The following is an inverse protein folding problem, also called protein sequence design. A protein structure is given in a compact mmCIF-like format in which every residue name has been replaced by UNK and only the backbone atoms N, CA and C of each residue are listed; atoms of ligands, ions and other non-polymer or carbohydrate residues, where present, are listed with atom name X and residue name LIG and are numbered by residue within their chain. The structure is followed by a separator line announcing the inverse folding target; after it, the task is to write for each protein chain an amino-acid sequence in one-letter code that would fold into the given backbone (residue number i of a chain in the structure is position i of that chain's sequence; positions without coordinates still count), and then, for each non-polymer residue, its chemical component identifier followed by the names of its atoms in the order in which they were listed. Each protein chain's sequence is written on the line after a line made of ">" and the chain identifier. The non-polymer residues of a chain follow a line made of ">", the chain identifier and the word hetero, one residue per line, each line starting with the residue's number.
data_IF_893224304466
#
_entry.id   IF_893224304466
#
_cell.length_a   1.000
_cell.length_b   1.000
_cell.length_c   1.000
_cell.angle_alpha   90.00
_cell.angle_beta   90.00
_cell.angle_gamma   90.00
#
_symmetry.space_group_name_H-M   'P 1'
#
loop_
_entity.id
_entity.type
_entity.pdbx_description
1 polymer ?
#
# COMPACT_ATOMS: atom_id res chain seq x y z
N UNK A 1 9.77 -29.17 -10.25
CA UNK A 1 8.85 -29.93 -9.39
C UNK A 1 9.24 -29.02 -7.40
N UNK A 2 8.76 -27.91 -7.40
CA UNK A 2 8.90 -27.30 -6.20
C UNK A 2 8.20 -27.90 -5.24
N UNK A 3 8.21 -28.53 -3.73
CA UNK A 3 7.13 -28.62 -3.05
C UNK A 3 7.20 -27.13 -2.11
N UNK A 4 5.79 -26.95 -2.29
CA UNK A 4 5.33 -25.37 -1.79
C UNK A 4 5.08 -25.72 -0.59
N UNK A 5 5.71 -25.25 0.30
CA UNK A 5 5.71 -25.54 2.09
C UNK A 5 3.95 -24.93 2.67
N UNK A 6 3.87 -25.15 3.15
CA UNK A 6 2.61 -24.33 3.51
C UNK A 6 3.34 -23.20 4.25
N UNK A 7 2.85 -21.45 4.51
CA UNK A 7 3.16 -20.33 4.77
C UNK A 7 3.33 -20.72 6.84
N UNK A 8 3.92 -20.98 7.53
CA UNK A 8 4.27 -20.97 8.90
C UNK A 8 3.63 -19.53 9.39
N UNK A 9 2.18 -19.57 9.63
CA UNK A 9 1.99 -18.77 10.77
C UNK A 9 2.02 -17.93 11.59
N UNK A 10 3.09 -16.54 11.36
CA UNK A 10 3.12 -15.67 12.17
C UNK A 10 1.68 -15.79 13.02
N UNK A 11 2.03 -16.19 14.34
CA UNK A 11 1.28 -15.85 15.22
C UNK A 11 1.02 -14.13 16.05
N UNK A 12 0.52 -13.66 14.99
CA UNK A 12 -0.08 -12.03 14.63
C UNK A 12 -1.32 -12.26 16.41
N UNK A 13 -0.73 -12.33 17.01
CA UNK A 13 -1.67 -11.71 18.79
C UNK A 13 -2.74 -10.30 17.64
N UNK A 14 -3.56 -10.42 18.31
CA UNK A 14 -5.04 -9.91 18.07
C UNK A 14 -4.49 -8.39 19.07
N UNK A 15 -3.46 -8.31 19.31
CA UNK A 15 -3.50 -6.57 20.02
C UNK A 15 -3.41 -5.61 18.46
N UNK A 16 -2.55 -5.58 18.12
CA UNK A 16 -2.29 -5.49 16.64
C UNK A 16 -3.63 -4.45 16.16
N UNK A 17 -4.75 -4.82 16.07
CA UNK A 17 -5.96 -4.73 15.25
C UNK A 17 -6.77 -3.92 15.79
N UNK A 18 -6.45 -3.17 16.88
CA UNK A 18 -7.40 -2.44 17.74
C UNK A 18 -6.97 -0.43 17.59
N UNK A 19 -5.62 -0.32 17.34
CA UNK A 19 -5.18 0.92 17.81
C UNK A 19 -5.40 1.86 16.65
N UNK A 20 -6.14 2.04 15.38
CA UNK A 20 -6.53 2.89 14.70
C UNK A 20 -8.29 3.68 14.40
N UNK A 21 -8.53 3.27 15.55
CA UNK A 21 -10.10 3.66 16.13
C UNK A 21 -10.02 4.94 17.51
N UNK A 22 -9.02 4.92 18.31
CA UNK A 22 -8.96 5.90 19.41
C UNK A 22 -7.48 7.20 19.34
N UNK A 23 -7.80 7.87 18.04
CA UNK A 23 -7.10 9.30 18.26
C UNK A 23 -7.51 9.98 17.48
N UNK A 24 -8.68 10.34 18.68
CA UNK A 24 -9.52 11.71 17.96
C UNK A 24 -10.23 12.46 19.21
N UNK A 25 -9.97 12.59 20.03
CA UNK A 25 -10.64 13.55 20.98
C UNK A 25 -9.48 13.94 22.25
N UNK A 26 -9.26 14.99 21.98
CA UNK A 26 -7.77 15.67 22.98
C UNK A 26 -9.06 15.98 24.47
N UNK A 27 -8.59 16.06 25.35
CA UNK A 27 -9.36 16.56 26.83
C UNK A 27 -8.52 17.52 27.18
N UNK A 28 -9.22 18.69 26.76
CA UNK A 28 -8.22 19.88 27.49
C UNK A 28 -8.76 19.87 28.64
N UNK A 29 -8.23 20.06 29.74
CA UNK A 29 -8.37 20.03 31.53
C UNK A 29 -8.40 21.81 31.48
N UNK A 30 -9.42 22.42 32.42
CA UNK A 30 -9.65 23.26 33.72
C UNK A 30 -10.30 23.12 34.61
N UNK A 31 -10.03 22.79 35.78
CA UNK A 31 -10.27 23.42 36.89
C UNK A 31 -11.95 24.80 37.09
N UNK A 32 -12.67 24.15 38.05
CA UNK A 32 -13.13 25.42 38.58
C UNK A 32 -14.86 24.43 39.70
N UNK A 33 -14.69 24.51 40.56
CA UNK A 33 -15.76 23.97 42.27
C UNK A 33 -17.03 24.51 41.67
N UNK A 34 -18.00 23.36 41.91
CA UNK A 34 -19.21 24.20 42.77
C UNK A 34 -20.53 23.09 42.72
N UNK A 35 -21.29 23.30 43.79
CA UNK A 35 -22.76 22.37 44.23
C UNK A 35 -23.69 22.83 43.29
N UNK A 36 -24.96 21.97 43.52
CA UNK A 36 -26.16 22.31 42.36
C UNK A 36 -26.97 21.96 41.84
N UNK A 37 -28.26 21.31 42.18
CA UNK A 37 -29.20 20.14 42.02
C UNK A 37 -29.85 20.68 40.94
N UNK A 38 -30.59 19.76 40.31
CA UNK A 38 -32.32 19.36 39.83
C UNK A 38 -32.48 20.62 39.19
N UNK A 39 -32.45 20.56 37.47
CA UNK A 39 -33.90 21.58 37.33
C UNK A 39 -33.96 21.60 35.90
N UNK A 40 -35.09 21.25 35.17
CA UNK A 40 -35.81 21.59 34.23
C UNK A 40 -35.34 22.94 32.76
N UNK A 41 -36.06 22.11 31.45
CA UNK A 41 -36.42 23.00 30.60
C UNK A 41 -35.63 24.46 29.34
N UNK A 42 -35.62 24.04 28.59
CA UNK A 42 -36.06 24.53 26.89
C UNK A 42 -34.43 25.68 27.03
N UNK A 43 -34.43 25.25 25.41
CA UNK A 43 -34.15 26.05 23.77
C UNK A 43 -32.82 27.16 24.39
N UNK A 44 -32.06 27.49 23.48
CA UNK A 44 -32.22 28.85 22.76
C UNK A 44 -31.39 29.07 21.51
N UNK A 45 -31.76 30.31 20.96
CA UNK A 45 -31.80 31.13 19.78
C UNK A 45 -30.31 31.80 19.96
N UNK A 46 -29.69 32.00 18.75
CA UNK A 46 -28.90 33.44 18.72
C UNK A 46 -27.97 34.21 19.21
N UNK A 47 -26.61 34.08 18.25
CA UNK A 47 -25.50 35.00 18.39
C UNK A 47 -25.26 36.26 18.80
N UNK A 48 -24.50 37.45 18.61
CA UNK A 48 -22.78 36.97 18.21
C UNK A 48 -21.79 37.32 19.05
N UNK A 49 -21.03 37.81 18.60
CA UNK A 49 -19.23 37.94 19.44
C UNK A 49 -19.30 39.91 19.55
N UNK A 50 -17.90 40.29 19.90
CA UNK A 50 -17.15 41.42 19.43
C UNK A 50 -16.40 41.02 19.60
N UNK A 51 -14.97 42.18 18.85
CA UNK A 51 -13.78 42.57 19.06
C UNK A 51 -12.26 42.28 19.54
N UNK A 52 -11.64 42.89 19.04
CA UNK A 52 -10.21 43.96 18.63
C UNK A 52 -9.93 43.99 20.05
N UNK A 53 -8.04 43.87 21.00
CA UNK A 53 -7.45 44.75 20.64
C UNK A 53 -5.69 44.53 20.12
N UNK A 54 -5.39 45.96 19.56
CA UNK A 54 -4.01 45.78 19.09
C UNK A 54 -3.07 46.67 19.83
N UNK A 55 -1.55 46.62 20.16
CA UNK A 55 -0.81 47.81 20.57
C UNK A 55 0.74 47.26 20.05
N UNK A 56 1.48 48.11 19.80
CA UNK A 56 2.92 48.18 19.18
C UNK A 56 3.52 49.03 20.19
N UNK A 57 5.13 48.61 20.14
CA UNK A 57 5.86 50.08 19.83
C UNK A 57 7.42 49.05 20.85
N UNK A 58 9.16 49.50 20.13
CA UNK A 58 9.87 50.60 19.73
C UNK A 58 10.89 50.33 20.26
N UNK A 59 12.52 50.34 20.88
CA UNK A 59 13.50 50.75 19.60
C UNK A 59 14.92 50.48 19.93
N UNK A 60 16.13 50.38 19.14
CA UNK A 60 17.18 49.80 18.72
C UNK A 60 18.13 50.06 19.89
N UNK A 61 19.74 49.91 19.65
CA UNK A 61 20.82 49.88 19.22
C UNK A 61 22.35 48.99 20.03
N UNK A 62 22.67 48.71 19.26
CA UNK A 62 24.78 48.76 19.84
C UNK A 62 25.40 47.75 18.41
N UNK A 63 26.68 48.03 18.38
CA UNK A 63 27.46 47.18 17.61
C UNK A 63 29.07 46.98 18.06
N UNK A 64 29.35 45.59 17.78
CA UNK A 64 30.96 45.44 16.86
C UNK A 64 31.12 43.77 17.61
N UNK A 65 32.45 43.32 16.27
CA UNK A 65 32.84 42.51 16.34
C UNK A 65 32.84 41.23 15.58
N UNK A 66 33.48 40.35 14.27
CA UNK A 66 33.58 39.34 14.00
C UNK A 66 34.33 37.86 14.81
N UNK A 67 33.83 36.82 14.24
CA UNK A 67 33.95 35.52 14.36
C UNK A 67 33.92 34.75 13.47
N UNK A 68 34.60 34.48 12.78
CA UNK A 68 33.81 33.29 11.27
C UNK A 68 33.86 31.78 11.88
N UNK A 69 32.65 31.13 11.66
CA UNK A 69 32.92 29.68 11.65
C UNK A 69 31.85 28.75 10.73
N UNK A 70 32.41 28.55 9.38
CA UNK A 70 32.07 26.88 8.80
C UNK A 70 30.34 26.97 8.59
N UNK A 71 30.03 27.22 7.25
CA UNK A 71 28.72 26.89 6.68
C UNK A 71 28.28 25.54 6.97
N UNK A 72 26.59 25.89 7.54
CA UNK A 72 25.72 25.08 8.12
C UNK A 72 25.00 24.59 6.08
N UNK A 73 25.54 23.77 5.89
CA UNK A 73 24.73 23.12 4.38
C UNK A 73 23.32 23.15 4.74
N UNK A 74 22.77 23.71 4.67
CA UNK A 74 21.09 23.86 4.32
C UNK A 74 20.62 22.26 3.28
N UNK A 75 20.42 21.50 4.07
CA UNK A 75 20.01 20.00 3.88
C UNK A 75 18.63 20.63 3.27
N UNK A 76 18.81 19.99 1.77
CA UNK A 76 17.61 20.75 0.78
C UNK A 76 16.60 19.32 1.39
N UNK A 77 15.22 19.65 1.90
CA UNK A 77 14.29 18.80 2.40
C UNK A 77 13.52 18.18 0.70
N UNK A 78 14.08 16.84 0.19
CA UNK A 78 13.56 15.90 -0.59
C UNK A 78 12.21 16.61 -1.07
N UNK A 79 11.82 17.73 -1.76
CA UNK A 79 10.52 17.65 -2.18
C UNK A 79 9.34 16.40 -2.41
N UNK A 80 8.76 16.54 -1.40
CA UNK A 80 7.83 15.28 -1.75
C UNK A 80 7.16 15.64 -2.99
N UNK A 81 8.02 15.17 -4.09
CA UNK A 81 6.64 15.37 -5.46
C UNK A 81 5.13 14.80 -5.18
N UNK A 82 4.15 15.68 -5.08
CA UNK A 82 3.21 15.04 -4.63
C UNK A 82 2.49 15.11 -6.02
N UNK A 83 2.54 13.50 -6.03
CA UNK A 83 2.06 12.46 -7.23
C UNK A 83 0.59 12.55 -6.57
N UNK A 84 -0.71 13.21 -7.50
CA UNK A 84 -1.78 12.68 -6.91
C UNK A 84 -1.91 11.03 -7.27
N UNK A 85 -2.53 10.77 -6.26
CA UNK A 85 -3.27 9.17 -6.52
C UNK A 85 -4.19 9.30 -7.28
N UNK A 86 -3.90 8.47 -8.13
CA UNK A 86 -5.74 8.19 -9.23
C UNK A 86 -6.13 6.85 -8.16
N UNK A 87 -7.78 6.52 -7.98
CA UNK A 87 -8.25 5.30 -7.64
C UNK A 87 -8.46 4.96 -8.72
N UNK A 88 -8.45 3.64 -8.41
CA UNK A 88 -9.04 2.19 -10.02
C UNK A 88 -10.02 1.85 -9.45
N UNK A 89 -11.04 1.58 -10.07
CA UNK A 89 -11.91 0.60 -10.05
C UNK A 89 -12.00 -0.80 -10.45
N UNK A 90 -12.37 -1.87 -10.30
CA UNK A 90 -12.52 -3.52 -10.68
C UNK A 90 -12.86 -3.34 -12.12
N UNK A 91 -12.13 -3.68 -13.19
CA UNK A 91 -12.23 -4.08 -14.23
C UNK A 91 -11.29 -2.83 -15.15
N UNK A 92 -10.89 -2.02 -14.58
CA UNK A 92 -10.07 -0.68 -15.08
C UNK A 92 -8.27 -0.88 -15.65
N UNK A 93 -8.32 -0.58 -16.31
CA UNK A 93 -7.26 -0.66 -17.40
C UNK A 93 -5.86 0.89 -17.06
N UNK A 94 -5.04 0.90 -17.06
CA UNK A 94 -4.27 1.48 -16.47
C UNK A 94 -2.68 2.20 -17.64
N UNK A 95 -2.39 2.86 -18.27
CA UNK A 95 -1.22 2.08 -18.84
C UNK A 95 -0.30 2.95 -17.72
N UNK A 96 0.94 2.28 -17.38
CA UNK A 96 2.17 2.33 -16.69
C UNK A 96 2.98 3.25 -17.64
N UNK A 97 3.47 4.55 -16.50
CA UNK A 97 4.31 5.62 -16.93
C UNK A 97 5.88 5.33 -16.87
N UNK A 98 5.57 4.79 -15.75
CA UNK A 98 7.31 3.98 -15.30
C UNK A 98 7.29 2.70 -15.51
N UNK A 99 8.97 2.20 -15.14
CA UNK A 99 9.44 1.27 -15.57
C UNK A 99 9.62 0.44 -14.22
N UNK A 100 10.10 1.73 -13.14
CA UNK A 100 9.89 1.02 -11.39
C UNK A 100 8.87 1.75 -10.93
N UNK A 101 8.36 0.45 -10.57
CA UNK A 101 7.29 0.00 -9.49
C UNK A 101 7.10 -0.28 -8.32
N UNK A 102 6.73 0.07 -7.31
CA UNK A 102 6.27 -0.47 -5.77
C UNK A 102 5.06 -0.54 -5.92
N UNK A 103 4.61 -2.06 -5.59
CA UNK A 103 3.30 -2.38 -5.20
C UNK A 103 2.77 -2.39 -3.50
N UNK A 104 2.29 -2.09 -3.21
CA UNK A 104 2.04 -2.23 -1.51
C UNK A 104 0.48 -2.38 -1.51
N UNK A 105 0.31 -3.97 -0.60
CA UNK A 105 -0.74 -4.67 -0.55
C UNK A 105 -1.20 -4.17 1.45
N UNK A 106 -2.25 -3.04 1.83
CA UNK A 106 -2.61 -2.98 3.05
C UNK A 106 -2.56 -4.02 4.41
N UNK A 107 -3.40 -5.35 3.94
CA UNK A 107 -3.09 -6.59 4.66
C UNK A 107 -1.89 -7.43 4.16
N UNK A 108 -1.44 -8.24 5.58
CA UNK A 108 -0.93 -8.96 5.54
C UNK A 108 -1.38 -10.70 6.13
N UNK A 109 -2.53 -10.49 5.78
CA UNK A 109 -3.44 -11.57 6.01
C UNK A 109 -3.80 -13.03 5.20
N UNK A 110 -3.36 -12.27 3.74
CA UNK A 110 -3.45 -12.97 2.99
C UNK A 110 -1.95 -13.41 2.37
N UNK A 111 -1.73 -14.25 1.89
CA UNK A 111 -0.38 -15.03 1.11
C UNK A 111 -0.64 -14.09 -0.49
N UNK A 112 0.48 -13.52 -1.36
CA UNK A 112 0.32 -12.83 -2.28
C UNK A 112 1.42 -13.67 -2.97
N UNK A 113 1.50 -14.18 -4.19
CA UNK A 113 1.91 -14.67 -5.23
C UNK A 113 1.63 -14.20 -6.40
N UNK A 114 3.05 -14.23 -7.26
CA UNK A 114 3.43 -13.78 -8.49
C UNK A 114 3.68 -15.04 -9.31
N UNK A 115 2.88 -15.04 -10.30
CA UNK A 115 2.92 -15.93 -11.98
C UNK A 115 3.32 -14.84 -12.79
N UNK A 116 5.18 -14.31 -13.08
CA UNK A 116 5.60 -13.99 -14.22
C UNK A 116 5.68 -15.29 -15.84
N UNK A 117 4.68 -14.90 -16.64
CA UNK A 117 4.59 -16.02 -17.24
C UNK A 117 4.71 -15.67 -19.05
N UNK A 118 4.90 -16.30 -20.03
CA UNK A 118 5.36 -16.11 -21.34
C UNK A 118 3.94 -15.75 -22.04
N UNK A 119 4.20 -15.58 -23.56
CA UNK A 119 3.24 -15.37 -24.60
C UNK A 119 2.37 -16.89 -24.36
N UNK A 120 2.69 -17.87 -24.07
CA UNK A 120 2.09 -19.17 -23.82
C UNK A 120 0.97 -19.10 -22.59
N UNK A 121 0.84 -17.80 -21.73
CA UNK A 121 -0.12 -17.74 -20.45
C UNK A 121 1.06 -18.94 -19.65
N UNK A 122 2.23 -19.45 -19.38
CA UNK A 122 2.66 -20.00 -18.55
C UNK A 122 4.28 -19.59 -18.32
N UNK A 123 4.41 -20.22 -17.01
CA UNK A 123 5.38 -19.62 -16.48
C UNK A 123 7.11 -20.30 -17.08
N UNK A 124 7.75 -19.35 -17.35
CA UNK A 124 9.44 -20.11 -18.25
C UNK A 124 9.91 -20.94 -17.20
N UNK A 125 9.61 -21.18 -15.37
CA UNK A 125 9.72 -22.41 -15.14
C UNK A 125 9.46 -21.77 -13.67
N UNK A 126 9.58 -22.68 -13.31
CA UNK A 126 9.30 -22.83 -11.58
C UNK A 126 10.23 -22.08 -10.39
N UNK A 127 11.16 -21.11 -11.27
CA UNK A 127 12.10 -19.88 -10.77
C UNK A 127 11.32 -18.55 -10.95
N UNK A 128 10.20 -18.80 -11.75
CA UNK A 128 9.57 -17.45 -12.36
C UNK A 128 8.37 -17.08 -11.59
N UNK A 129 7.80 -18.47 -10.39
CA UNK A 129 6.69 -18.38 -9.92
C UNK A 129 7.32 -17.81 -8.41
N UNK A 130 6.55 -16.39 -7.86
CA UNK A 130 7.07 -16.21 -6.47
C UNK A 130 6.38 -15.92 -5.13
N UNK A 131 6.50 -16.53 -4.48
CA UNK A 131 6.02 -16.89 -3.18
C UNK A 131 6.57 -16.33 -1.95
N UNK A 132 6.44 -16.74 -0.51
CA UNK A 132 7.12 -16.29 0.47
C UNK A 132 7.91 -16.85 0.52
N UNK A 133 8.61 -18.19 -0.21
CA UNK A 133 9.69 -18.76 0.02
C UNK A 133 10.51 -18.73 -1.11
N UNK A 134 9.77 -17.93 -1.98
CA UNK A 134 11.12 -17.16 -3.49
C UNK A 134 10.88 -15.86 -3.68
N UNK A 135 11.40 -15.07 -2.82
CA UNK A 135 10.92 -13.46 -3.17
C UNK A 135 11.40 -12.48 -4.33
N UNK A 136 12.58 -13.17 -4.93
CA UNK A 136 13.15 -12.83 -5.97
C UNK A 136 13.01 -13.47 -7.70
N UNK A 137 12.93 -12.62 -8.82
CA UNK A 137 12.72 -13.35 -9.87
C UNK A 137 14.22 -13.69 -10.21
N UNK A 138 14.55 -14.87 -10.87
CA UNK A 138 15.85 -15.15 -12.00
C UNK A 138 16.42 -14.18 -12.34
N UNK A 139 15.95 -12.80 -13.05
CA UNK A 139 16.66 -11.74 -13.79
C UNK A 139 16.33 -10.56 -12.77
N UNK A 140 16.27 -10.80 -11.36
CA UNK A 140 15.73 -9.55 -10.68
C UNK A 140 15.06 -7.95 -10.64
N UNK A 141 13.85 -8.63 -11.42
CA UNK A 141 13.14 -7.48 -12.09
C UNK A 141 11.79 -7.64 -10.79
N UNK A 142 11.44 -8.86 -10.11
CA UNK A 142 10.52 -8.65 -9.37
C UNK A 142 10.97 -9.27 -7.47
N UNK A 143 10.57 -8.48 -6.59
CA UNK A 143 11.43 -8.76 -5.53
C UNK A 143 10.45 -8.33 -4.46
N UNK A 144 10.07 -9.27 -3.73
CA UNK A 144 8.89 -9.11 -2.51
C UNK A 144 10.70 -8.32 -1.23
N UNK A 145 10.25 -7.22 -1.12
CA UNK A 145 11.17 -6.64 -0.15
C UNK A 145 10.49 -6.47 1.47
N UNK A 146 8.79 -7.16 1.33
CA UNK A 146 8.25 -7.20 2.65
C UNK A 146 7.48 -8.08 2.49
N UNK A 147 6.94 -8.97 3.08
CA UNK A 147 5.87 -10.06 2.70
C UNK A 147 4.52 -9.16 1.98
N UNK A 148 4.05 -8.08 1.97
CA UNK A 148 3.65 -6.77 1.37
C UNK A 148 3.46 -6.48 0.15
N UNK A 149 4.79 -5.75 0.20
CA UNK A 149 5.81 -5.19 -0.05
C UNK A 149 6.66 -5.49 -1.55
N UNK A 150 6.31 -5.09 -2.57
CA UNK A 150 6.63 -5.47 -3.81
C UNK A 150 7.32 -4.70 -4.72
N UNK A 151 8.61 -4.40 -5.23
CA UNK A 151 9.24 -4.22 -5.69
C UNK A 151 9.27 -4.94 -7.56
N UNK A 152 9.05 -4.11 -8.31
CA UNK A 152 9.03 -4.22 -9.59
C UNK A 152 10.08 -3.46 -11.05
N UNK A 153 10.55 -3.66 -11.60
CA UNK A 153 11.56 -3.38 -12.68
C UNK A 153 11.63 -3.84 -13.98
N UNK A 154 10.67 -3.49 -14.69
CA UNK A 154 10.42 -3.38 -15.90
C UNK A 154 11.63 -3.40 -17.08
N UNK A 155 12.35 -2.62 -16.74
CA UNK A 155 13.60 -2.32 -17.44
C UNK A 155 14.85 -3.64 -17.40
N UNK A 156 14.85 -4.76 -16.52
CA UNK A 156 15.43 -5.29 -16.14
C UNK A 156 14.57 -7.12 -16.59
N UNK A 157 13.45 -6.69 -16.69
CA UNK A 157 12.03 -8.13 -17.13
C UNK A 157 13.08 -8.73 -18.10
N UNK A 158 12.46 -10.04 -17.78
CA UNK A 158 13.38 -10.99 -19.19
C UNK A 158 11.83 -10.66 -20.56
N UNK A 159 12.70 -10.36 -21.73
CA UNK A 159 11.61 -10.45 -22.67
C UNK A 159 10.41 -11.04 -22.96
N UNK A 160 10.96 -12.69 -22.32
CA UNK A 160 9.70 -13.01 -22.74
C UNK A 160 8.25 -13.31 -21.98
N UNK A 161 8.37 -12.57 -20.65
CA UNK A 161 7.41 -12.35 -19.71
C UNK A 161 6.72 -10.86 -20.09
N UNK A 162 5.50 -11.22 -20.79
CA UNK A 162 4.35 -10.65 -21.22
C UNK A 162 3.27 -10.39 -19.82
N UNK A 163 3.54 -11.00 -18.71
CA UNK A 163 2.30 -10.73 -18.14
C UNK A 163 3.11 -11.17 -16.43
N UNK A 164 2.86 -10.44 -15.35
CA UNK A 164 2.68 -10.46 -14.03
C UNK A 164 0.60 -10.88 -13.62
N UNK A 165 0.65 -12.08 -13.29
CA UNK A 165 -0.72 -12.29 -12.53
C UNK A 165 -0.59 -12.06 -11.03
N UNK A 166 -0.64 -11.40 -10.34
CA UNK A 166 -0.66 -11.27 -8.48
C UNK A 166 -1.94 -11.72 -8.19
N UNK A 167 -1.92 -13.00 -6.92
CA UNK A 167 -3.00 -13.86 -6.83
C UNK A 167 -3.16 -13.72 -5.19
N UNK A 168 -3.96 -13.58 -4.13
CA UNK A 168 -3.73 -13.33 -2.79
C UNK A 168 -4.55 -14.97 -2.44
N UNK A 169 -4.22 -15.47 -2.18
CA UNK A 169 -4.80 -16.45 -1.37
C UNK A 169 -5.09 -17.00 0.47
N UNK A 170 -5.69 -17.51 0.92
CA UNK A 170 -5.67 -17.29 2.79
C UNK A 170 -6.46 -18.73 2.96
N UNK A 171 -5.49 -19.57 3.94
CA UNK A 171 -5.94 -21.32 3.96
C UNK A 171 -7.20 -21.38 4.77
N UNK A 172 -7.49 -20.57 6.06
CA UNK A 172 -8.30 -20.63 6.42
C UNK A 172 -9.36 -19.55 6.87
N UNK A 173 -9.27 -18.68 5.83
CA UNK A 173 -10.57 -17.49 6.18
C UNK A 173 -10.46 -16.93 4.45
N UNK A 174 -11.74 -16.21 5.01
CA UNK A 174 -11.96 -15.55 3.47
C UNK A 174 -11.01 -14.40 3.50
N UNK A 175 -10.28 -13.93 1.65
CA UNK A 175 -9.52 -12.47 1.68
C UNK A 175 -10.27 -11.43 2.26
N UNK A 176 -9.93 -10.93 3.64
CA UNK A 176 -9.86 -9.22 3.91
C UNK A 176 -10.12 -8.51 2.87
N UNK A 177 -10.96 -7.35 2.79
CA UNK A 177 -10.87 -5.99 1.94
C UNK A 177 -9.60 -5.58 2.42
N UNK A 178 -9.38 -5.07 1.53
CA UNK A 178 -7.52 -4.77 1.67
C UNK A 178 -7.39 -3.75 0.41
N UNK A 179 -6.12 -2.59 0.85
CA UNK A 179 -6.20 -1.69 -0.60
C UNK A 179 -4.61 -1.84 -1.07
N UNK A 180 -4.44 -1.89 -2.60
CA UNK A 180 -3.50 -2.12 -3.04
C UNK A 180 -3.13 -0.47 -3.91
N UNK A 181 -1.90 -0.20 -3.51
CA UNK A 181 -1.05 1.16 -3.92
C UNK A 181 -0.03 0.45 -4.83
N UNK A 182 0.10 1.35 -5.86
CA UNK A 182 1.24 0.89 -6.55
C UNK A 182 1.86 2.52 -6.78
N UNK A 183 3.04 2.63 -6.35
CA UNK A 183 3.18 4.28 -6.68
C UNK A 183 5.02 3.94 -7.43
N UNK A 184 5.15 5.22 -7.98
CA UNK A 184 6.55 4.92 -8.79
C UNK A 184 6.93 6.66 -8.72
N UNK A 185 7.85 7.09 -9.41
CA UNK A 185 8.67 8.12 -9.22
C UNK A 185 7.34 9.75 -9.80
N UNK A 186 6.61 8.88 -10.61
CA UNK A 186 5.55 9.99 -11.39
C UNK A 186 3.90 9.62 -11.44
N UNK A 187 3.99 7.92 -11.21
CA UNK A 187 2.70 7.94 -11.15
C UNK A 187 2.05 7.22 -9.57
N UNK A 188 1.21 7.18 -9.48
CA UNK A 188 0.63 6.68 -7.67
C UNK A 188 -1.21 6.13 -8.61
N UNK A 189 -1.47 4.98 -8.15
CA UNK A 189 -2.57 4.72 -8.39
C UNK A 189 -2.80 3.56 -7.04
N UNK A 190 -4.20 3.99 -6.85
CA UNK A 190 -4.48 2.84 -5.43
C UNK A 190 -6.21 2.27 -6.31
N UNK A 191 -6.28 1.26 -5.77
CA UNK A 191 -7.93 0.29 -5.54
C UNK A 191 -8.27 -0.31 -4.61
N UNK A 192 -9.43 -0.32 -4.15
CA UNK A 192 -9.54 -1.34 -3.17
C UNK A 192 -9.76 -2.26 -3.33
N UNK A 193 -9.63 -3.75 -2.77
CA UNK A 193 -9.68 -5.22 -3.48
C UNK A 193 -11.26 -5.68 -2.21
N UNK A 194 -12.20 -6.15 -2.88
CA UNK A 194 -13.13 -6.67 -1.47
C UNK A 194 -13.12 -8.08 -2.16
N UNK A 195 -12.17 -8.53 -0.91
CA UNK A 195 -12.43 -9.90 -0.85
C UNK A 195 -13.43 -10.94 -0.68
N UNK A 196 -14.65 -10.24 -0.34
CA UNK A 196 -15.76 -11.20 -0.40
C UNK A 196 -16.18 -12.44 -0.05
N UNK A 197 -16.11 -13.61 -0.41
CA UNK A 197 -16.65 -14.79 0.90
C UNK A 197 -15.88 -15.36 0.06
N UNK A 198 -14.49 -15.63 -0.87
CA UNK A 198 -13.88 -16.46 -1.49
C UNK A 198 -12.17 -16.34 -0.34
N UNK A 199 -11.65 -17.29 -0.30
CA UNK A 199 -10.33 -17.56 0.07
C UNK A 199 -9.51 -17.05 -0.97
N UNK A 200 -9.56 -17.21 -2.58
CA UNK A 200 -8.17 -17.10 -3.48
C UNK A 200 -9.12 -16.09 -4.31
N UNK A 201 -8.22 -15.10 -4.89
CA UNK A 201 -8.56 -14.20 -5.93
C UNK A 201 -7.33 -13.98 -6.96
N UNK A 202 -7.89 -13.55 -8.04
CA UNK A 202 -6.38 -12.67 -9.23
C UNK A 202 -6.79 -10.87 -8.66
N UNK A 203 -6.10 -10.49 -8.09
CA UNK A 203 -5.71 -8.99 -7.56
C UNK A 203 -5.70 -7.93 -8.16
N UNK A 204 -4.84 -8.04 -9.00
CA UNK A 204 -4.24 -7.40 -10.33
C UNK A 204 -3.45 -7.86 -11.15
N UNK A 205 -3.28 -7.48 -12.62
CA UNK A 205 -2.32 -8.35 -13.85
C UNK A 205 -1.83 -7.08 -14.09
N UNK A 206 -0.13 -7.00 -14.35
CA UNK A 206 0.46 -6.00 -14.99
C UNK A 206 0.79 -6.80 -16.74
N UNK A 207 0.57 -6.33 -17.59
CA UNK A 207 0.65 -7.14 -19.09
C UNK A 207 1.23 -6.18 -20.22
N UNK A 208 2.08 -6.39 -20.97
CA UNK A 208 2.58 -5.84 -22.01
C UNK A 208 1.41 -6.15 -23.18
N UNK A 209 1.16 -5.17 -23.82
CA UNK A 209 0.15 -5.12 -24.90
C UNK A 209 0.26 -3.70 -25.83
N UNK A 210 0.38 -3.95 -27.37
CA UNK A 210 0.54 -3.05 -27.96
C UNK A 210 1.99 -1.67 -28.02
N UNK A 211 2.86 -2.67 -27.19
CA UNK A 211 4.30 -1.79 -27.19
C UNK A 211 4.36 -1.02 -25.77
N UNK A 212 2.93 -1.45 -24.84
CA UNK A 212 2.67 -0.83 -23.95
C UNK A 212 2.67 -1.89 -22.57
N UNK A 213 3.24 -1.35 -21.62
CA UNK A 213 2.94 -2.09 -19.79
C UNK A 213 2.08 -1.11 -19.79
N UNK A 214 0.53 -2.21 -19.04
CA UNK A 214 -0.71 -1.66 -18.65
C UNK A 214 -0.93 -2.21 -17.02
N UNK A 215 -1.11 -1.72 -16.09
CA UNK A 215 -2.19 -2.41 -14.72
C UNK A 215 -3.38 -3.22 -15.42
N UNK A 216 -4.14 -3.93 -14.31
CA UNK A 216 -5.04 -4.45 -14.82
C UNK A 216 -5.85 -4.61 -13.32
N UNK A 217 -7.20 -3.83 -13.00
CA UNK A 217 -7.29 -4.06 -11.63
C UNK A 217 -8.41 -5.29 -11.75
N UNK A 218 -7.87 -5.79 -11.49
CA UNK A 218 -8.92 -7.24 -11.57
C UNK A 218 -10.23 -7.24 -10.66
N UNK A 219 -9.13 -7.22 -9.50
CA UNK A 219 -10.10 -8.00 -8.55
C UNK A 219 -10.84 -8.55 -8.81
N UNK A 220 -10.86 -10.23 -8.84
CA UNK A 220 -11.52 -11.27 -9.52
C UNK A 220 -11.46 -12.42 -8.11
N UNK A 221 -12.47 -12.45 -7.92
CA UNK A 221 -12.93 -13.87 -6.75
C UNK A 221 -13.14 -15.31 -7.58
N UNK A 222 -11.92 -16.16 -6.91
CA UNK A 222 -11.89 -17.28 -7.59
C UNK A 222 -12.54 -18.75 -6.51
N UNK A 223 -12.13 -19.96 -7.33
CA UNK A 223 -12.71 -20.91 -5.84
C UNK A 223 -11.53 -21.75 -6.39
N UNK A 224 -10.24 -21.03 -6.96
CA UNK A 224 -8.81 -22.12 -7.37
C UNK A 224 -8.16 -21.54 -6.19
N UNK A 225 -7.62 -23.13 -5.82
CA UNK A 225 -6.56 -22.68 -4.51
C UNK A 225 -4.93 -22.30 -5.47
N UNK A 226 -3.96 -21.95 -4.05
CA UNK A 226 -2.75 -21.77 -4.77
C UNK A 226 -1.98 -23.16 -5.90
N UNK A 227 -2.53 -24.59 -5.40
CA UNK A 227 -2.08 -25.17 -6.45
C UNK A 227 -2.66 -25.48 -7.65
N UNK A 228 -4.16 -24.95 -7.50
CA UNK A 228 -5.20 -24.60 -9.22
C UNK A 228 -3.99 -23.94 -9.80
N UNK A 229 -3.71 -22.29 -8.96
CA UNK A 229 -3.18 -21.69 -9.62
C UNK A 229 -1.64 -21.62 -10.37
N UNK A 230 -0.92 -22.90 -9.56
CA UNK A 230 -0.10 -23.29 -10.06
C UNK A 230 0.07 -24.02 -11.54
N UNK A 231 -0.73 -25.29 -11.31
CA UNK A 231 -1.04 -25.77 -12.49
C UNK A 231 -2.06 -25.02 -13.71
N UNK A 232 -2.88 -23.98 -13.29
CA UNK A 232 -2.98 -23.01 -14.29
C UNK A 232 -2.12 -22.58 -15.04
N UNK A 233 -1.39 -22.18 -14.87
CA UNK A 233 0.20 -21.11 -14.88
C UNK A 233 1.61 -22.44 -15.50
N UNK A 234 1.66 -23.44 -15.38
CA UNK A 234 2.36 -24.44 -15.82
C UNK A 234 3.54 -24.86 -14.62
N UNK A 235 3.21 -24.24 -13.35
CA UNK A 235 4.30 -24.56 -12.59
C UNK A 235 4.40 -25.86 -11.73
N UNK A 236 5.41 -26.50 -11.67
CA UNK A 236 5.70 -27.88 -11.62
C UNK A 236 5.81 -27.92 -9.98
N UNK A 237 4.44 -28.72 -9.54
CA UNK A 237 4.34 -28.44 -7.86
C UNK A 237 4.62 -30.12 -7.87
N UNK A 238 5.36 -30.70 -7.06
CA UNK A 238 5.42 -32.17 -6.49
C UNK A 238 4.00 -32.14 -5.20
N UNK A 239 3.62 -33.56 -5.43
CA UNK A 239 2.55 -34.06 -4.48
C UNK A 239 3.46 -33.85 -3.12
#
# INVERSE_FOLDING_TARGET
>A
MIKIPMKESKSISLECYAKDVESGVETFHNCGKSRGKYGELSTPQKTPCPENVDFTTKTACGKLVEHATTDVETFHQHGESSTSIKILQKGQRQKLQSKELQLHFSSLISDISIFLIDESNKVLGDNWFLYYNQNLSPDHSVQFVEDNVINVNLNKLNTSIQKMVFTLTSDSATIPNTKLTLTSSNEAFSMDIDGGQSQSMIACEIYYKNNEWRFYAANQLTEETLYDFCMQYGVQVSD
#
